data_IF_600126111023
#
_entry.id   IF_600126111023
#
_cell.length_a   1.000
_cell.length_b   1.000
_cell.length_c   1.000
_cell.angle_alpha   90.00
_cell.angle_beta   90.00
_cell.angle_gamma   90.00
#
_symmetry.space_group_name_H-M   'P 1'
#
loop_
_entity.id
_entity.type
_entity.pdbx_description
1 polymer ?
#
# COMPACT_ATOMS: atom_id res chain seq x y z
N UNK A 1 13.50 -3.15 -24.46
CA UNK A 1 13.87 -3.20 -23.57
C UNK A 1 12.75 -4.37 -22.97
N UNK A 2 13.04 -5.14 -22.16
CA UNK A 2 11.99 -6.13 -21.39
C UNK A 2 11.89 -7.49 -22.65
N UNK A 3 10.90 -8.63 -22.25
CA UNK A 3 10.68 -8.69 -20.91
C UNK A 3 11.47 -9.67 -19.60
N UNK A 4 11.40 -8.21 -18.53
CA UNK A 4 12.35 -9.36 -17.73
C UNK A 4 11.71 -9.18 -16.08
N UNK A 5 11.94 -9.75 -15.00
CA UNK A 5 11.36 -9.67 -13.54
C UNK A 5 11.53 -8.51 -12.87
N UNK A 6 10.55 -7.86 -12.47
CA UNK A 6 10.65 -6.54 -11.74
C UNK A 6 10.17 -6.74 -10.44
N UNK A 7 10.11 -5.19 -10.10
CA UNK A 7 9.73 -5.24 -8.05
C UNK A 7 8.83 -5.98 -7.41
N UNK A 8 7.66 -5.74 -8.73
CA UNK A 8 6.28 -6.51 -7.70
C UNK A 8 6.10 -8.23 -8.25
N UNK A 9 7.25 -8.68 -9.29
CA UNK A 9 7.28 -10.49 -9.32
C UNK A 9 6.93 -10.69 -10.76
N UNK A 10 6.03 -9.68 -11.14
CA UNK A 10 5.65 -9.98 -12.67
C UNK A 10 6.46 -9.37 -13.84
N UNK A 11 6.55 -9.86 -15.37
CA UNK A 11 7.35 -9.26 -16.04
C UNK A 11 7.10 -8.16 -16.79
N UNK A 12 8.01 -7.56 -16.85
CA UNK A 12 8.25 -5.64 -17.87
C UNK A 12 7.33 -6.37 -19.23
N UNK A 13 6.60 -5.22 -19.72
CA UNK A 13 6.40 -5.05 -21.04
C UNK A 13 7.63 -4.71 -21.97
N UNK A 14 7.55 -5.27 -22.86
CA UNK A 14 8.57 -5.06 -24.36
C UNK A 14 8.19 -3.60 -24.27
N UNK A 15 9.50 -2.71 -24.69
CA UNK A 15 8.75 -1.92 -25.00
C UNK A 15 10.30 -0.59 -25.53
N UNK A 16 10.22 0.40 -26.52
CA UNK A 16 11.81 1.33 -26.64
C UNK A 16 12.19 2.04 -25.81
N UNK A 17 13.30 2.04 -25.03
CA UNK A 17 13.76 3.26 -24.28
C UNK A 17 14.74 3.92 -24.65
N UNK A 18 14.67 4.98 -24.42
CA UNK A 18 16.02 5.83 -24.65
C UNK A 18 17.45 5.28 -24.24
N UNK A 19 17.79 5.55 -25.93
CA UNK A 19 19.43 4.50 -26.39
C UNK A 19 20.53 5.38 -25.39
N UNK A 20 21.25 4.53 -24.56
CA UNK A 20 22.56 5.26 -24.24
C UNK A 20 23.75 5.24 -24.87
N UNK A 21 24.65 5.80 -24.98
CA UNK A 21 26.02 5.43 -26.29
C UNK A 21 27.11 5.44 -25.21
N UNK A 22 27.45 4.37 -25.00
CA UNK A 22 28.96 4.45 -24.20
C UNK A 22 29.89 4.20 -24.76
N UNK A 23 31.07 5.94 -24.38
CA UNK A 23 31.97 6.39 -25.26
C UNK A 23 33.61 5.50 -24.93
N UNK A 24 33.45 5.59 -23.19
CA UNK A 24 34.32 4.90 -22.23
C UNK A 24 33.42 4.63 -20.87
N UNK A 25 34.22 3.78 -20.47
CA UNK A 25 34.29 2.73 -19.35
C UNK A 25 35.94 2.62 -18.56
N UNK A 26 35.55 3.25 -17.15
CA UNK A 26 36.53 3.29 -16.00
C UNK A 26 36.45 2.17 -15.00
N UNK A 27 37.33 1.38 -15.00
CA UNK A 27 37.48 0.66 -13.85
C UNK A 27 38.24 0.52 -13.30
N UNK A 28 38.55 0.32 -12.00
CA UNK A 28 39.78 0.62 -11.04
C UNK A 28 40.14 -1.34 -11.18
N UNK A 29 41.35 -1.77 -11.36
CA UNK A 29 42.20 -3.17 -11.26
C UNK A 29 41.19 -3.98 -9.93
N UNK A 30 40.23 -5.22 -9.68
CA UNK A 30 39.89 -5.48 -8.69
C UNK A 30 38.23 -4.86 -8.53
N UNK A 31 37.73 -4.25 -9.27
CA UNK A 31 36.90 -3.74 -9.16
C UNK A 31 35.52 -4.78 -8.68
N UNK A 32 34.44 -3.88 -7.47
CA UNK A 32 33.64 -4.80 -6.92
C UNK A 32 32.35 -4.43 -7.54
N UNK A 33 31.09 -4.90 -8.32
CA UNK A 33 30.46 -4.86 -8.82
C UNK A 33 28.89 -5.20 -8.26
N UNK A 34 28.73 -3.94 -7.66
CA UNK A 34 27.34 -4.22 -6.71
C UNK A 34 25.98 -4.39 -7.66
N UNK A 35 25.13 -5.30 -7.06
CA UNK A 35 23.98 -5.67 -8.06
C UNK A 35 22.94 -6.03 -6.83
N UNK A 36 21.72 -5.89 -7.22
CA UNK A 36 20.66 -6.07 -6.50
C UNK A 36 19.85 -7.40 -7.35
N UNK A 37 18.90 -8.17 -6.36
CA UNK A 37 18.06 -8.91 -7.03
C UNK A 37 16.34 -7.85 -7.13
N UNK A 38 15.84 -7.76 -8.12
CA UNK A 38 14.71 -7.10 -8.05
C UNK A 38 13.25 -8.05 -7.98
N UNK A 39 12.59 -7.55 -7.72
CA UNK A 39 11.29 -8.17 -7.26
C UNK A 39 11.06 -8.99 -6.28
N UNK A 40 12.09 -9.15 -4.88
CA UNK A 40 11.99 -9.60 -4.35
C UNK A 40 12.59 -8.55 -2.69
N UNK A 41 11.83 -8.10 -1.76
CA UNK A 41 12.48 -7.70 -0.74
C UNK A 41 13.05 -8.28 0.33
N UNK A 42 14.18 -8.25 0.91
CA UNK A 42 14.78 -6.58 0.59
C UNK A 42 15.67 -6.32 -0.49
N UNK A 43 16.02 -4.99 -1.36
CA UNK A 43 16.04 -4.91 -2.51
C UNK A 43 16.48 -3.07 -2.30
N UNK A 44 16.90 -2.80 -3.02
CA UNK A 44 17.20 -1.21 -3.18
C UNK A 44 16.49 0.20 -2.69
N UNK A 45 15.13 -0.47 -3.25
CA UNK A 45 13.93 0.65 -2.86
C UNK A 45 14.05 0.37 -1.44
N UNK A 46 13.80 -0.78 -0.95
CA UNK A 46 13.85 -0.92 0.84
C UNK A 46 14.54 0.24 1.43
N UNK A 47 15.93 0.14 1.05
CA UNK A 47 16.83 2.05 1.58
C UNK A 47 16.38 2.94 0.73
N UNK A 48 16.49 3.23 -0.20
CA UNK A 48 15.75 4.80 -0.87
C UNK A 48 14.40 4.53 0.23
N UNK A 49 13.34 4.11 -0.13
CA UNK A 49 12.26 3.73 1.02
C UNK A 49 12.42 4.72 2.24
N UNK A 50 13.09 4.27 2.89
CA UNK A 50 13.86 4.35 4.19
C UNK A 50 14.43 6.33 4.18
N UNK A 51 14.93 5.83 3.32
CA UNK A 51 15.83 7.27 3.13
C UNK A 51 15.35 8.31 2.92
N UNK A 52 14.16 7.90 1.53
CA UNK A 52 12.92 9.42 1.28
C UNK A 52 12.07 9.64 2.57
N UNK A 53 11.51 8.53 3.07
CA UNK A 53 10.32 8.37 4.44
C UNK A 53 11.30 9.37 5.60
N UNK A 54 12.30 8.92 5.90
CA UNK A 54 13.09 9.86 6.95
C UNK A 54 13.25 11.82 6.31
N UNK A 55 13.74 11.87 5.41
CA UNK A 55 13.80 12.90 5.11
C UNK A 55 12.48 13.92 4.64
N UNK A 56 11.50 13.56 3.96
CA UNK A 56 9.85 13.96 3.56
C UNK A 56 8.86 13.78 4.81
N UNK A 57 8.65 12.45 6.07
CA UNK A 57 7.48 12.10 6.42
C UNK A 57 7.04 13.21 7.13
N UNK A 58 7.86 13.91 7.38
CA UNK A 58 7.07 15.31 8.43
C UNK A 58 6.65 16.56 7.36
N UNK A 59 7.26 16.47 5.60
CA UNK A 59 6.63 16.89 5.28
C UNK A 59 5.36 16.61 4.64
N UNK A 60 5.03 15.16 4.64
CA UNK A 60 3.59 15.23 3.86
C UNK A 60 2.57 14.75 4.90
N UNK A 61 2.94 15.05 5.94
CA UNK A 61 2.15 15.16 7.09
C UNK A 61 1.36 16.48 7.53
N UNK A 62 2.41 17.74 6.90
CA UNK A 62 1.86 19.03 6.64
C UNK A 62 0.81 19.10 5.19
N UNK A 63 1.30 18.76 3.94
CA UNK A 63 0.98 18.65 2.80
C UNK A 63 -0.50 18.01 3.07
N UNK A 64 -0.71 17.00 3.47
CA UNK A 64 -2.11 16.87 3.58
C UNK A 64 -2.63 16.76 4.99
N UNK A 65 -3.91 17.57 4.85
CA UNK A 65 -4.48 17.74 5.74
C UNK A 65 -5.27 17.06 6.77
N UNK A 66 -5.31 16.66 8.12
CA UNK A 66 -5.43 15.42 8.86
C UNK A 66 -4.44 14.26 8.95
N UNK A 67 -3.30 14.24 7.83
CA UNK A 67 -3.08 12.91 7.75
C UNK A 67 -2.16 12.81 9.12
N UNK A 68 -1.76 12.21 10.03
CA UNK A 68 -1.03 12.08 11.10
C UNK A 68 0.19 10.56 11.20
N UNK A 69 0.20 9.99 9.72
CA UNK A 69 0.88 8.88 9.93
C UNK A 69 0.74 8.16 8.50
N UNK A 70 1.75 7.94 7.74
CA UNK A 70 1.92 6.83 6.16
C UNK A 70 3.13 6.02 6.19
N UNK A 71 2.94 4.75 6.04
CA UNK A 71 3.79 3.59 5.86
C UNK A 71 3.57 3.39 4.46
N UNK A 72 5.05 3.04 3.92
CA UNK A 72 5.13 1.85 2.69
C UNK A 72 5.61 0.77 3.39
N UNK A 73 4.22 -0.58 2.90
CA UNK A 73 5.42 -1.71 3.75
C UNK A 73 6.03 -2.15 2.35
N UNK A 74 7.67 -2.76 3.08
CA UNK A 74 8.75 -2.47 2.14
C UNK A 74 8.30 -3.99 1.77
N UNK A 75 7.56 -4.95 2.73
CA UNK A 75 7.68 -6.66 2.17
C UNK A 75 6.51 -6.75 0.90
N UNK A 76 5.80 -5.38 0.71
CA UNK A 76 4.75 -5.44 -0.71
C UNK A 76 5.36 -5.03 -1.94
N UNK A 77 6.67 -4.34 -1.58
CA UNK A 77 7.28 -3.75 -2.87
C UNK A 77 7.43 -2.47 -3.07
N UNK A 78 6.94 -1.85 -1.27
CA UNK A 78 7.14 -0.47 -1.19
C UNK A 78 6.11 0.32 -1.42
N UNK A 79 6.17 0.48 -2.86
CA UNK A 79 4.72 1.67 -3.08
C UNK A 79 3.27 0.50 -3.09
N UNK A 80 3.13 -0.84 -3.43
CA UNK A 80 2.03 -1.26 -3.85
C UNK A 80 0.76 -1.31 -2.88
N UNK A 81 1.05 -1.16 -1.08
CA UNK A 81 0.65 -1.16 -0.05
C UNK A 81 1.12 0.03 0.60
N UNK A 82 0.39 1.21 1.13
CA UNK A 82 0.47 2.24 2.10
C UNK A 82 -0.55 1.53 3.14
N UNK A 83 -0.32 2.00 4.53
CA UNK A 83 -0.95 1.93 5.87
C UNK A 83 -0.87 3.77 6.29
N UNK A 84 -2.21 3.81 6.93
CA UNK A 84 -2.51 5.45 6.86
C UNK A 84 -3.05 5.82 8.09
N UNK A 85 -2.67 6.78 8.89
CA UNK A 85 -3.50 7.01 9.97
C UNK A 85 -4.43 8.72 9.96
N UNK A 86 -5.75 8.53 9.78
CA UNK A 86 -5.88 10.09 9.51
C UNK A 86 -6.72 10.65 10.47
N UNK A 87 -7.52 11.46 10.43
CA UNK A 87 -8.16 12.30 11.91
C UNK A 87 -9.51 12.13 11.12
N UNK A 88 -10.73 12.06 12.18
CA UNK A 88 -12.29 12.25 12.14
C UNK A 88 -12.82 13.29 12.73
N UNK A 89 -12.62 14.58 11.83
CA UNK A 89 -12.76 15.60 13.26
C UNK A 89 -13.69 16.63 12.50
N UNK A 90 -14.38 16.36 11.49
CA UNK A 90 -14.82 17.38 10.27
C UNK A 90 -16.27 17.93 11.08
N UNK A 91 -17.01 17.04 11.48
CA UNK A 91 -17.83 17.03 12.56
C UNK A 91 -17.70 16.71 14.17
N UNK A 92 -17.08 17.56 14.87
CA UNK A 92 -16.22 17.51 15.90
C UNK A 92 -17.52 17.38 17.54
N UNK A 93 -18.83 17.57 17.21
CA UNK A 93 -19.66 17.77 17.53
C UNK A 93 -20.74 16.56 17.54
N UNK A 94 -20.61 15.48 16.63
CA UNK A 94 -21.31 14.32 15.96
C UNK A 94 -20.23 13.03 16.70
N UNK A 95 -20.09 12.15 17.11
CA UNK A 95 -19.39 11.04 17.46
C UNK A 95 -19.64 10.32 16.23
N UNK A 96 -19.29 10.07 15.26
CA UNK A 96 -18.68 9.46 13.58
C UNK A 96 -18.68 7.52 14.31
N UNK A 97 -19.52 7.43 13.59
CA UNK A 97 -18.73 5.82 13.74
C UNK A 97 -18.64 5.53 12.95
N UNK A 98 -18.24 5.72 11.35
CA UNK A 98 -18.45 5.35 10.27
C UNK A 98 -17.12 6.41 9.50
N UNK A 99 -16.81 5.99 8.67
CA UNK A 99 -15.16 6.57 7.76
C UNK A 99 -15.96 7.76 7.03
N UNK A 100 -15.18 8.83 7.28
CA UNK A 100 -15.88 10.09 6.40
C UNK A 100 -14.91 10.87 5.76
N UNK A 101 -14.43 11.70 6.79
CA UNK A 101 -12.78 12.39 6.60
C UNK A 101 -11.44 11.81 6.23
N UNK A 102 -11.72 10.90 6.82
CA UNK A 102 -10.40 9.66 6.18
C UNK A 102 -10.35 9.24 4.92
N UNK A 103 -12.28 9.35 4.28
CA UNK A 103 -12.19 9.36 2.67
C UNK A 103 -11.54 10.26 1.98
N UNK A 104 -11.67 11.10 2.48
CA UNK A 104 -11.30 12.73 1.93
C UNK A 104 -9.52 12.78 1.81
N UNK A 105 -9.39 12.46 3.01
CA UNK A 105 -7.68 12.30 3.62
C UNK A 105 -7.03 11.13 2.64
N UNK A 106 -7.58 9.94 1.79
CA UNK A 106 -7.11 8.69 0.85
C UNK A 106 -7.50 9.61 -0.29
N UNK A 107 -8.20 10.30 -1.06
CA UNK A 107 -8.24 10.77 -1.77
C UNK A 107 -7.03 12.14 -2.32
N UNK A 108 -6.82 12.25 -1.17
CA UNK A 108 -5.03 13.47 -1.18
C UNK A 108 -4.59 12.42 -1.39
N UNK A 109 -4.11 11.37 -0.64
CA UNK A 109 -2.84 10.49 -0.62
C UNK A 109 -2.53 10.16 -2.28
N UNK A 110 -3.94 9.91 -2.60
CA UNK A 110 -4.05 9.08 -4.17
C UNK A 110 -3.89 10.14 -4.76
N UNK A 111 -4.22 11.34 -4.65
CA UNK A 111 -3.69 12.30 -6.08
C UNK A 111 -2.65 13.20 -5.49
N UNK A 112 -1.65 13.02 -4.69
CA UNK A 112 -0.16 13.26 -4.24
C UNK A 112 1.38 12.49 -4.30
N UNK A 113 1.76 13.07 -5.08
CA UNK A 113 3.08 12.85 -5.72
C UNK A 113 3.50 11.24 -5.55
N UNK A 114 4.59 10.62 -4.97
CA UNK A 114 4.94 9.07 -4.76
C UNK A 114 3.77 8.25 -4.13
N UNK A 115 3.00 8.85 -3.47
CA UNK A 115 2.08 7.95 -2.36
C UNK A 115 0.91 7.78 -3.71
N UNK A 116 0.84 8.98 -4.97
CA UNK A 116 -0.07 8.28 -5.58
C UNK A 116 0.04 7.11 -6.35
N UNK A 117 1.20 6.04 -6.50
CA UNK A 117 1.81 5.08 -6.55
C UNK A 117 1.24 3.47 -5.90
N UNK A 118 0.18 4.25 -4.73
CA UNK A 118 -0.24 2.78 -3.73
C UNK A 118 -1.33 2.42 -4.69
N UNK A 119 -1.22 0.92 -4.80
CA UNK A 119 -2.40 0.07 -5.00
C UNK A 119 -4.05 -0.07 -4.27
N UNK A 120 -3.13 -0.64 -2.98
CA UNK A 120 -3.84 -0.84 -1.21
C UNK A 120 -3.70 0.27 -0.37
N UNK A 121 -4.37 1.17 -0.41
CA UNK A 121 -4.48 2.12 0.57
C UNK A 121 -5.71 1.45 1.89
N UNK A 122 -4.68 1.41 2.93
CA UNK A 122 -5.60 0.87 4.66
C UNK A 122 -5.58 2.50 5.17
N UNK A 123 -6.51 2.55 5.64
CA UNK A 123 -6.54 3.90 5.99
C UNK A 123 -7.64 4.17 7.68
N UNK A 124 -6.96 4.48 8.59
CA UNK A 124 -7.99 4.27 10.20
C UNK A 124 -7.90 5.88 10.70
N UNK A 125 -9.15 6.33 11.62
CA UNK A 125 -8.35 7.85 11.99
C UNK A 125 -7.91 7.20 13.39
N UNK A 126 -7.23 7.74 14.06
CA UNK A 126 -6.43 8.48 15.33
C UNK A 126 -7.52 8.10 15.93
N UNK A 127 -7.84 7.07 16.91
CA UNK A 127 -8.47 7.13 18.25
C UNK A 127 -7.86 7.44 19.60
N UNK A 128 -8.35 8.38 19.90
CA UNK A 128 -7.49 9.40 21.10
C UNK A 128 -8.26 9.09 22.06
N UNK A 129 -9.32 8.14 22.21
CA UNK A 129 -9.99 7.57 23.37
C UNK A 129 -9.01 6.47 23.73
N UNK A 130 -7.85 5.38 22.92
CA UNK A 130 -7.77 4.16 23.04
C UNK A 130 -5.92 4.54 24.13
N UNK A 131 -6.13 3.30 24.79
CA UNK A 131 -5.57 3.34 25.34
C UNK A 131 -3.71 3.31 25.04
N UNK A 132 -4.50 2.61 24.10
CA UNK A 132 -2.70 2.72 23.15
C UNK A 132 -2.86 3.22 21.94
N UNK A 133 -1.60 3.83 21.39
CA UNK A 133 -1.31 4.03 19.90
C UNK A 133 -1.00 3.38 18.67
N UNK A 134 -1.97 3.30 18.21
CA UNK A 134 -1.84 2.46 16.60
C UNK A 134 -0.05 3.70 15.79
N UNK A 135 0.10 2.15 15.53
CA UNK A 135 1.06 2.42 14.86
C UNK A 135 1.40 1.69 13.27
N UNK A 136 1.73 2.48 12.67
CA UNK A 136 1.95 2.38 10.92
C UNK A 136 2.47 0.92 10.45
N UNK A 137 3.90 1.01 11.46
CA UNK A 137 5.07 0.31 10.86
C UNK A 137 5.12 -1.06 12.29
N UNK A 138 3.71 -1.22 12.72
CA UNK A 138 3.10 -2.57 13.44
C UNK A 138 2.18 -2.91 12.71
N UNK A 139 2.60 -3.79 11.43
CA UNK A 139 1.60 -3.95 10.52
C UNK A 139 0.80 -5.29 10.93
N UNK A 140 0.84 -6.10 11.25
CA UNK A 140 0.12 -6.69 11.97
C UNK A 140 -0.92 -6.63 12.80
N UNK A 141 -0.83 -5.68 14.02
CA UNK A 141 -1.57 -4.95 14.82
C UNK A 141 -2.26 -3.84 14.51
N UNK A 142 -1.88 -3.02 13.19
CA UNK A 142 -2.33 -2.46 12.06
C UNK A 142 -3.65 -3.17 11.50
N UNK A 143 -3.29 -4.23 10.66
CA UNK A 143 -4.35 -5.20 10.12
C UNK A 143 -5.67 -5.69 10.94
N UNK A 144 -5.19 -6.22 12.15
CA UNK A 144 -5.92 -7.01 13.46
C UNK A 144 -6.99 -5.79 14.08
N UNK A 145 -6.47 -4.30 13.47
CA UNK A 145 -7.61 -3.07 14.25
C UNK A 145 -7.81 -3.40 12.90
N UNK A 146 -7.62 -2.17 11.81
CA UNK A 146 -8.42 -2.49 10.62
C UNK A 146 -9.52 -3.33 10.55
N UNK A 147 -9.39 -5.17 10.32
CA UNK A 147 -9.70 -5.85 10.27
C UNK A 147 -11.23 -6.42 11.51
N UNK A 148 -10.67 -5.56 12.89
CA UNK A 148 -11.78 -6.31 13.47
C UNK A 148 -13.04 -5.04 13.76
N UNK A 149 -12.83 -3.71 12.71
CA UNK A 149 -13.45 -2.99 12.36
C UNK A 149 -14.49 -2.89 11.32
N UNK A 150 -13.52 -3.07 9.97
CA UNK A 150 -14.30 -3.25 9.13
C UNK A 150 -15.82 -3.35 8.69
N UNK A 151 -16.23 -2.61 7.60
CA UNK A 151 -17.60 -3.26 7.30
C UNK A 151 -17.35 -3.53 5.84
N UNK A 152 -17.60 -4.58 5.37
CA UNK A 152 -16.91 -5.45 3.94
C UNK A 152 -18.07 -4.16 3.34
N UNK A 153 -19.63 -4.38 3.33
CA UNK A 153 -20.29 -3.41 2.76
C UNK A 153 -20.47 -1.94 2.19
N UNK A 154 -19.79 -1.54 3.03
CA UNK A 154 -19.11 0.08 2.93
C UNK A 154 -17.73 0.51 3.14
N UNK A 155 -16.54 -0.43 3.38
CA UNK A 155 -15.37 0.22 3.51
C UNK A 155 -14.44 -0.06 2.37
N UNK A 156 -14.94 -0.62 1.56
CA UNK A 156 -14.18 -1.18 -0.11
C UNK A 156 -14.86 -0.34 -0.69
N UNK A 157 -13.46 0.70 -1.58
CA UNK A 157 -13.93 1.74 -2.17
C UNK A 157 -12.53 1.17 -3.50
N UNK A 158 -13.72 1.25 -4.55
CA UNK A 158 -12.67 0.43 -5.33
C UNK A 158 -12.89 1.88 -6.48
N UNK A 159 -10.94 2.14 -7.46
CA UNK A 159 -10.98 2.56 -8.85
C UNK A 159 -10.44 1.62 -9.51
N UNK A 160 -11.53 1.40 -10.24
CA UNK A 160 -11.65 0.37 -11.33
C UNK A 160 -10.88 0.23 -12.50
N UNK A 161 -10.45 1.93 -13.11
CA UNK A 161 -9.37 1.94 -14.50
C UNK A 161 -9.24 3.71 -13.12
N UNK A 162 -7.53 3.42 -13.30
CA UNK A 162 -7.01 4.53 -13.02
C UNK A 162 -5.33 4.23 -13.70
N UNK A 163 -4.83 5.33 -13.42
CA UNK A 163 -2.97 5.13 -13.45
C UNK A 163 -3.12 4.24 -12.07
N UNK A 164 -1.64 3.79 -12.22
CA UNK A 164 -1.15 2.78 -11.11
C UNK A 164 0.44 3.02 -11.77
N UNK A 165 1.08 2.60 -10.38
CA UNK A 165 3.22 2.61 -10.91
C UNK A 165 3.16 1.91 -12.17
N UNK A 166 4.07 2.67 -12.63
CA UNK A 166 5.10 2.58 -13.95
C UNK A 166 5.75 0.91 -14.08
N UNK A 167 6.05 0.35 -12.39
CA UNK A 167 6.48 -0.93 -12.56
C UNK A 167 5.47 -1.62 -11.82
N UNK A 168 4.25 -1.61 -12.09
CA UNK A 168 3.20 -2.55 -11.27
C UNK A 168 2.90 -3.05 -13.01
N UNK A 169 3.07 -4.15 -13.70
CA UNK A 169 3.18 -4.80 -14.63
C UNK A 169 1.99 -6.02 -14.65
N UNK A 170 0.72 -5.74 -13.04
CA UNK A 170 -0.07 -6.73 -13.26
C UNK A 170 -1.47 -6.28 -14.00
N UNK A 171 -1.36 -5.39 -14.58
CA UNK A 171 -2.74 -4.95 -15.42
C UNK A 171 -2.30 -5.16 -17.01
N UNK A 172 -3.32 -4.81 -17.86
CA UNK A 172 -3.08 -5.11 -19.00
C UNK A 172 -1.91 -3.98 -20.10
N UNK A 173 -2.26 -2.87 -19.35
CA UNK A 173 -1.51 -1.58 -20.31
C UNK A 173 -0.97 -1.24 -19.39
N UNK A 174 0.10 -0.79 -20.00
CA UNK A 174 1.56 0.72 -19.22
C UNK A 174 0.73 1.46 -18.32
N UNK A 175 0.97 1.66 -16.90
CA UNK A 175 0.22 2.57 -16.07
C UNK A 175 -1.39 2.60 -16.00
N UNK A 176 -1.91 1.53 -16.45
CA UNK A 176 -3.46 1.65 -16.45
C UNK A 176 -3.34 0.26 -15.58
N UNK A 177 -4.62 0.17 -14.58
CA UNK A 177 -4.95 -0.60 -13.34
C UNK A 177 -6.03 0.03 -12.69
N UNK A 178 -6.16 -0.35 -11.83
CA UNK A 178 -7.38 -0.40 -10.43
C UNK A 178 -6.57 -0.42 -9.11
N UNK A 179 -6.99 0.40 -7.91
CA UNK A 179 -6.95 0.24 -6.65
C UNK A 179 -7.73 0.24 -5.72
N UNK A 180 -7.35 -0.15 -4.43
CA UNK A 180 -8.32 -0.30 -3.57
C UNK A 180 -8.01 0.63 -2.10
N UNK A 181 -8.92 1.22 -1.82
CA UNK A 181 -8.86 1.89 -0.46
C UNK A 181 -9.83 1.30 0.13
N UNK A 182 -9.12 0.52 1.72
CA UNK A 182 -10.00 -0.02 2.76
C UNK A 182 -9.88 1.31 3.83
N UNK A 183 -10.94 1.69 4.00
CA UNK A 183 -11.18 2.66 5.23
C UNK A 183 -12.07 2.54 5.93
N UNK A 184 -11.72 1.98 7.07
CA UNK A 184 -12.28 1.56 8.77
C UNK A 184 -11.48 2.54 10.41
N UNK A 185 -12.90 2.91 10.72
CA UNK A 185 -13.44 3.15 11.35
C UNK A 185 -14.31 3.03 12.78
N UNK A 186 -14.07 3.67 13.86
CA UNK A 186 -15.73 3.21 14.85
C UNK A 186 -15.67 1.88 15.90
N UNK A 187 -16.67 1.59 16.25
CA UNK A 187 -16.70 0.63 16.91
C UNK A 187 -15.94 -1.06 16.18
N UNK A 188 -15.72 -1.86 17.20
CA UNK A 188 -15.35 -2.99 16.97
C UNK A 188 -16.59 -4.44 16.82
N UNK A 189 -16.50 -4.02 15.12
CA UNK A 189 -17.60 -5.32 14.89
C UNK A 189 -17.34 -6.64 14.85
N UNK A 190 -15.72 -6.82 15.46
CA UNK A 190 -15.71 -8.74 15.14
C UNK A 190 -14.76 -9.05 16.16
N UNK A 191 -14.07 -10.15 16.63
CA UNK A 191 -13.46 -10.75 17.04
C UNK A 191 -12.89 -11.54 15.81
N UNK A 192 -11.58 -10.98 15.31
CA UNK A 192 -10.67 -11.86 14.87
C UNK A 192 -10.18 -12.82 15.66
N UNK A 193 -10.04 -14.93 14.87
CA UNK A 193 -9.94 -15.67 15.15
C UNK A 193 -7.86 -15.76 15.38
N UNK A 194 -7.54 -16.23 16.46
CA UNK A 194 -6.71 -16.02 17.37
C UNK A 194 -5.67 -17.14 16.44
N UNK A 195 -5.78 -18.46 15.83
CA UNK A 195 -5.85 -19.16 15.44
C UNK A 195 -6.78 -19.19 13.79
N UNK A 196 -5.96 -19.57 12.82
CA UNK A 196 -7.07 -20.21 11.48
C UNK A 196 -7.57 -21.38 11.41
N UNK A 197 -8.91 -22.34 11.95
CA UNK A 197 -9.39 -23.28 11.83
C UNK A 197 -8.89 -24.24 10.31
N UNK A 198 -8.59 -25.32 11.17
CA UNK A 198 -8.63 -26.45 10.37
C UNK A 198 -9.08 -26.45 8.97
N UNK A 199 -10.34 -26.90 9.22
CA UNK A 199 -11.26 -26.39 7.69
C UNK A 199 -11.00 -25.13 6.89
N UNK A 200 -10.61 -24.42 7.23
CA UNK A 200 -9.75 -23.35 6.20
C UNK A 200 -8.94 -23.58 5.56
N UNK A 201 -7.72 -24.37 6.26
CA UNK A 201 -6.62 -24.89 5.86
C UNK A 201 -7.01 -26.20 4.33
N UNK A 202 -7.76 -26.56 4.50
CA UNK A 202 -8.28 -27.45 3.46
C UNK A 202 -9.32 -27.42 2.37
N UNK A 203 -9.49 -25.90 2.11
CA UNK A 203 -10.59 -25.05 1.68
C UNK A 203 -10.36 -25.70 -0.19
N UNK A 204 -10.42 -25.99 -0.37
CA UNK A 204 -10.19 -26.52 -2.04
C UNK A 204 -10.02 -24.69 -2.75
N UNK A 205 -9.59 -24.59 -3.43
CA UNK A 205 -9.83 -23.11 -4.14
C UNK A 205 -10.96 -22.74 -5.07
N UNK A 206 -11.54 -24.13 -5.71
CA UNK A 206 -12.31 -24.24 -6.70
C UNK A 206 -14.10 -24.13 -6.17
N UNK A 207 -13.86 -25.02 -4.77
CA UNK A 207 -15.13 -24.73 -3.98
C UNK A 207 -15.41 -22.76 -3.11
N UNK A 208 -14.26 -22.44 -3.17
CA UNK A 208 -14.09 -21.09 -2.58
C UNK A 208 -15.09 -20.04 -4.22
N UNK A 209 -14.63 -20.48 -5.42
CA UNK A 209 -14.91 -19.79 -6.23
C UNK A 209 -16.21 -20.35 -6.64
N UNK A 210 -16.48 -21.42 -5.94
CA UNK A 210 -18.05 -21.59 -6.38
C UNK A 210 -19.13 -20.95 -5.39
N UNK A 211 -18.67 -20.90 -4.19
CA UNK A 211 -19.36 -20.35 -3.23
C UNK A 211 -19.27 -18.29 -3.32
N UNK A 212 -18.81 -18.25 -4.33
CA UNK A 212 -18.94 -16.75 -4.73
C UNK A 212 -19.66 -16.11 -5.45
N UNK A 213 -20.07 -17.59 -6.48
CA UNK A 213 -21.10 -17.27 -7.60
C UNK A 213 -22.80 -16.60 -7.06
N UNK A 214 -23.14 -15.44 -8.05
CA UNK A 214 -24.56 -14.83 -7.16
C UNK A 214 -25.38 -15.46 -7.15
#
# INVERSE_FOLDING_TARGET
EGPFGDHLGYYSLQHDFPLMKVHKVYARKNAIWAFTVVGRPPQEDTSFGQLIHSMTGAAVSNEIPGLKAVHAVDAAGVHPLLLAIGSERYTPYLQTQKPAEILTIANHILGTGQLSLAKFLWITAEDTSAKFKLDTHKEQAFFAYMLARMDFSRDLHFYTNTTIDTLDYSGENLNSGSKLVLAAYGEVKRILAAIVPDSIQNLNQVEVVNSISP
#
